data_IF_001918236203
#
_entry.id   IF_001918236203
#
_cell.length_a   1.000
_cell.length_b   1.000
_cell.length_c   1.000
_cell.angle_alpha   90.00
_cell.angle_beta   90.00
_cell.angle_gamma   90.00
#
_symmetry.space_group_name_H-M   'P 1'
#
loop_
_entity.id
_entity.type
_entity.pdbx_description
1 polymer ?
#
# COMPACT_ATOMS: atom_id res chain seq x y z
N UNK A 1 13.39 5.60 -13.23
CA UNK A 1 12.52 6.06 -12.19
C UNK A 1 11.12 5.44 -12.03
N UNK A 2 10.64 4.78 -11.11
CA UNK A 2 9.36 4.17 -11.27
C UNK A 2 8.23 5.22 -11.69
N UNK A 3 7.75 5.28 -12.81
CA UNK A 3 6.19 6.00 -13.65
C UNK A 3 5.32 6.18 -12.53
N UNK A 4 4.64 7.38 -12.29
CA UNK A 4 3.52 7.72 -11.68
C UNK A 4 2.04 8.26 -12.17
N UNK A 5 1.35 7.08 -12.09
CA UNK A 5 -0.05 7.05 -12.93
C UNK A 5 -1.28 7.57 -11.58
N UNK A 6 -1.53 8.96 -12.08
CA UNK A 6 -3.00 9.96 -11.76
C UNK A 6 -3.83 9.49 -12.09
N UNK A 7 -5.27 8.91 -10.54
CA UNK A 7 -6.46 8.54 -10.70
C UNK A 7 -7.51 9.87 -10.10
N UNK A 8 -7.97 10.09 -10.60
CA UNK A 8 -9.00 11.32 -9.96
C UNK A 8 -10.35 10.12 -9.65
N UNK A 9 -10.49 10.58 -7.83
CA UNK A 9 -11.44 9.96 -6.99
C UNK A 9 -12.33 10.79 -6.51
N UNK A 10 -13.02 11.95 -6.85
CA UNK A 10 -13.63 13.24 -6.75
C UNK A 10 -15.08 12.72 -5.43
N UNK A 11 -15.09 11.63 -5.15
CA UNK A 11 -16.40 11.10 -3.89
C UNK A 11 -15.60 10.71 -2.64
N UNK A 12 -14.16 10.54 -3.12
CA UNK A 12 -13.42 9.75 -1.72
C UNK A 12 -13.09 11.14 -0.74
N UNK A 13 -13.99 11.11 0.23
CA UNK A 13 -14.24 12.18 0.93
C UNK A 13 -14.40 11.87 2.76
N UNK A 14 -13.43 12.50 3.63
CA UNK A 14 -13.05 11.76 4.64
C UNK A 14 -14.24 12.02 5.92
N UNK A 15 -15.13 12.90 5.44
CA UNK A 15 -16.50 13.51 6.14
C UNK A 15 -17.61 12.37 5.91
N UNK A 16 -17.69 11.82 4.98
CA UNK A 16 -18.47 10.23 4.79
C UNK A 16 -17.65 9.30 4.52
N UNK A 17 -18.79 8.28 4.58
CA UNK A 17 -18.14 6.82 4.08
C UNK A 17 -17.83 7.06 2.53
N UNK A 18 -16.91 6.48 1.85
CA UNK A 18 -16.76 5.97 0.80
C UNK A 18 -17.64 5.23 -0.11
N UNK A 19 -17.70 5.54 -1.36
CA UNK A 19 -18.20 4.24 -2.34
C UNK A 19 -17.39 3.72 -2.39
N UNK A 20 -16.93 2.83 -1.47
CA UNK A 20 -15.64 1.57 -1.68
C UNK A 20 -15.57 0.89 -2.85
N UNK A 21 -16.98 0.76 -3.16
CA UNK A 21 -16.95 -0.11 -4.43
C UNK A 21 -16.72 0.85 -5.51
N UNK A 22 -17.40 1.77 -5.74
CA UNK A 22 -16.49 3.01 -7.00
C UNK A 22 -15.48 3.35 -6.57
N UNK A 23 -15.17 3.42 -5.97
CA UNK A 23 -13.62 3.82 -5.73
C UNK A 23 -12.77 2.54 -6.22
N UNK A 24 -12.72 1.14 -5.35
CA UNK A 24 -12.34 0.06 -6.09
C UNK A 24 -12.70 -0.18 -7.06
N UNK A 25 -13.48 -0.08 -7.88
CA UNK A 25 -13.22 -0.13 -9.41
C UNK A 25 -12.38 0.35 -10.14
N UNK A 26 -12.22 1.98 -9.86
CA UNK A 26 -11.46 2.85 -10.05
C UNK A 26 -10.34 2.42 -10.40
N UNK A 27 -9.81 2.04 -9.28
CA UNK A 27 -8.78 2.10 -8.65
C UNK A 27 -7.85 0.54 -9.27
N UNK A 28 -8.80 -0.51 -9.44
CA UNK A 28 -8.89 -1.71 -10.44
C UNK A 28 -8.70 -1.84 -11.52
N UNK A 29 -9.41 -1.03 -12.27
CA UNK A 29 -9.04 0.00 -13.91
C UNK A 29 -7.62 0.26 -13.93
N UNK A 30 -7.52 1.28 -13.35
CA UNK A 30 -6.04 1.88 -13.15
C UNK A 30 -4.60 0.56 -12.77
N UNK A 31 -4.86 -0.18 -12.04
CA UNK A 31 -3.55 -1.30 -12.24
C UNK A 31 -3.91 -1.82 -13.51
N UNK A 32 -5.09 -2.54 -14.10
CA UNK A 32 -5.13 -3.42 -14.94
C UNK A 32 -4.43 -2.72 -16.38
N UNK A 33 -4.67 -1.23 -16.58
CA UNK A 33 -4.64 -0.36 -17.60
C UNK A 33 -2.94 -0.44 -17.82
N UNK A 34 -2.11 -0.45 -16.37
CA UNK A 34 -0.58 -0.23 -16.58
C UNK A 34 -0.06 -1.77 -16.16
N UNK A 35 -0.34 -2.75 -15.54
CA UNK A 35 -0.08 -3.81 -15.17
C UNK A 35 -0.49 -5.25 -15.38
N UNK A 36 -1.48 -5.12 -15.69
CA UNK A 36 -2.15 -6.36 -16.75
C UNK A 36 -0.88 -7.45 -17.10
N UNK A 37 -1.32 -8.63 -17.18
CA UNK A 37 -0.43 -9.48 -16.97
C UNK A 37 1.10 -9.66 -16.07
N UNK A 38 1.19 -8.88 -15.29
CA UNK A 38 2.29 -8.92 -14.33
C UNK A 38 2.31 -9.82 -13.06
N UNK A 39 2.72 -10.13 -12.29
CA UNK A 39 2.90 -10.54 -11.23
C UNK A 39 3.03 -9.76 -10.05
N UNK A 40 2.32 -8.96 -9.19
CA UNK A 40 2.40 -7.35 -8.62
C UNK A 40 1.55 -8.38 -7.06
N UNK A 41 2.38 -6.93 -5.76
CA UNK A 41 1.82 -6.87 -4.79
C UNK A 41 1.89 -5.26 -4.52
N UNK A 42 1.00 -5.15 -4.01
CA UNK A 42 0.48 -3.09 -3.91
C UNK A 42 0.85 -2.94 -2.22
N UNK A 43 1.14 -2.00 -2.04
CA UNK A 43 0.65 -1.44 -0.48
C UNK A 43 0.21 0.11 -0.46
N UNK A 44 -0.33 0.28 -0.25
CA UNK A 44 -1.26 1.42 0.18
C UNK A 44 -0.80 2.51 1.12
N UNK A 45 -0.85 3.64 0.92
CA UNK A 45 -0.29 5.40 1.96
C UNK A 45 -1.68 6.50 1.98
N UNK A 46 -1.34 6.62 3.38
CA UNK A 46 -2.20 7.51 3.57
C UNK A 46 -0.75 9.08 3.81
N UNK A 47 -1.45 9.89 3.37
CA UNK A 47 -0.25 11.45 3.55
C UNK A 47 -0.21 11.61 5.34
N UNK A 48 -1.39 11.33 5.66
CA UNK A 48 -1.69 11.80 7.36
C UNK A 48 -0.66 10.88 8.24
N UNK A 49 -0.16 9.88 7.09
CA UNK A 49 0.85 8.82 8.07
C UNK A 49 2.52 9.76 7.75
N UNK A 50 3.03 10.36 6.86
CA UNK A 50 3.81 11.28 6.74
C UNK A 50 3.95 12.53 6.71
N UNK A 51 3.64 13.56 8.41
CA UNK A 51 3.76 14.20 8.35
C UNK A 51 4.39 15.73 8.20
N UNK A 52 5.72 15.11 7.64
CA UNK A 52 6.29 15.95 7.27
C UNK A 52 7.07 16.08 5.71
N UNK A 53 5.54 15.09 4.85
CA UNK A 53 6.09 15.28 3.38
C UNK A 53 4.61 16.09 2.96
N UNK A 54 4.87 16.59 1.83
CA UNK A 54 3.63 16.53 0.69
C UNK A 54 3.58 15.47 0.18
N UNK A 55 2.90 15.18 -0.72
CA UNK A 55 2.37 13.76 -0.97
C UNK A 55 2.86 14.12 -2.66
N UNK A 56 3.55 15.40 -3.42
CA UNK A 56 4.72 15.13 -4.22
C UNK A 56 6.13 14.92 -3.75
N UNK A 57 6.66 15.29 -2.48
CA UNK A 57 7.86 15.08 -1.78
C UNK A 57 7.98 13.79 -0.98
N UNK A 58 6.72 12.79 -0.94
CA UNK A 58 6.99 11.72 -0.59
C UNK A 58 6.94 10.99 -2.41
N UNK A 59 5.95 11.09 -3.19
CA UNK A 59 6.43 9.92 -4.11
C UNK A 59 8.13 10.16 -4.61
N UNK A 60 8.32 11.29 -4.52
CA UNK A 60 9.95 11.34 -5.05
C UNK A 60 10.89 10.98 -4.11
N UNK A 61 10.52 10.89 -2.72
CA UNK A 61 11.07 9.82 -1.88
C UNK A 61 10.89 8.40 -1.88
N UNK A 62 9.40 8.22 -2.44
CA UNK A 62 9.85 6.74 -2.47
C UNK A 62 10.48 6.49 -4.06
N UNK A 63 10.32 6.90 -5.11
CA UNK A 63 11.16 6.90 -6.55
C UNK A 63 12.55 6.74 -6.04
N UNK A 64 12.91 7.34 -5.36
CA UNK A 64 14.47 7.10 -4.78
C UNK A 64 14.95 5.90 -4.49
N UNK A 65 13.99 6.24 -3.02
CA UNK A 65 14.27 4.97 -2.23
C UNK A 65 13.79 3.59 -2.39
N UNK A 66 13.12 3.48 -3.19
CA UNK A 66 12.00 2.22 -3.60
C UNK A 66 10.90 2.00 -2.47
N UNK A 67 11.19 2.82 -1.32
CA UNK A 67 9.98 2.80 -0.38
C UNK A 67 9.70 3.93 0.71
N UNK A 68 8.16 3.74 1.48
CA UNK A 68 8.13 5.07 2.23
C UNK A 68 8.68 5.01 3.26
N UNK A 69 9.29 3.87 4.06
CA UNK A 69 10.36 3.39 5.68
C UNK A 69 11.36 4.37 5.03
N UNK A 70 11.46 5.65 4.90
CA UNK A 70 12.51 6.51 5.07
C UNK A 70 13.13 7.10 6.01
N UNK A 71 12.26 6.91 6.67
CA UNK A 71 12.93 7.29 8.28
C UNK A 71 13.06 6.20 9.44
N UNK A 72 14.21 5.72 9.58
CA UNK A 72 14.53 4.42 10.67
C UNK A 72 14.09 4.25 11.95
N UNK A 73 13.62 5.96 12.39
CA UNK A 73 13.00 6.06 13.79
C UNK A 73 11.69 5.74 13.77
N UNK A 74 10.75 6.07 12.60
CA UNK A 74 9.71 6.24 12.75
C UNK A 74 8.90 4.67 13.27
N UNK A 75 8.01 4.59 14.28
CA UNK A 75 7.53 3.35 14.59
C UNK A 75 6.14 3.70 13.76
N UNK A 76 6.06 2.04 13.27
CA UNK A 76 4.59 1.88 12.88
C UNK A 76 3.57 1.54 13.83
N UNK A 77 2.57 1.39 13.23
CA UNK A 77 1.62 0.99 13.84
C UNK A 77 1.51 -0.57 14.80
N UNK A 78 1.58 -0.87 16.01
CA UNK A 78 2.00 -2.14 16.44
C UNK A 78 3.12 -2.84 16.10
N UNK A 79 4.31 -1.64 16.16
CA UNK A 79 5.71 -1.74 15.68
C UNK A 79 6.63 -2.89 17.09
N UNK A 80 6.27 -2.81 17.86
CA UNK A 80 6.63 -3.88 19.08
C UNK A 80 5.97 -5.14 18.67
N UNK A 81 5.44 -5.79 18.33
CA UNK A 81 4.57 -6.69 17.99
C UNK A 81 5.33 -7.37 16.66
N UNK A 82 5.84 -6.34 15.82
CA UNK A 82 5.86 -6.86 13.97
C UNK A 82 7.41 -7.12 14.12
N UNK A 83 8.19 -6.76 15.34
CA UNK A 83 10.07 -6.22 15.34
C UNK A 83 10.38 -7.77 14.85
N UNK A 84 9.92 -8.87 15.63
CA UNK A 84 10.26 -10.03 15.77
C UNK A 84 10.17 -10.95 14.22
N UNK A 85 9.49 -10.24 13.63
CA UNK A 85 9.02 -10.80 11.55
C UNK A 85 10.52 -10.32 11.08
N UNK A 86 10.78 -9.06 11.49
CA UNK A 86 12.03 -8.14 10.28
C UNK A 86 11.63 -7.72 8.92
N UNK A 87 10.17 -7.41 8.95
CA UNK A 87 9.45 -7.34 8.04
C UNK A 87 9.68 -5.87 7.17
N UNK A 88 10.18 -5.76 5.69
CA UNK A 88 10.54 -4.24 5.24
C UNK A 88 8.87 -3.88 5.17
N UNK A 89 7.87 -4.52 4.65
CA UNK A 89 6.56 -3.67 4.30
C UNK A 89 5.42 -4.77 5.05
N UNK A 90 4.24 -4.06 5.10
CA UNK A 90 2.84 -4.06 4.56
C UNK A 90 2.44 -4.37 3.33
N UNK A 91 2.01 -5.47 2.69
CA UNK A 91 1.63 -5.00 1.24
C UNK A 91 0.26 -6.43 0.81
N UNK A 92 -0.15 -6.15 0.07
CA UNK A 92 -0.99 -7.54 -0.47
C UNK A 92 -0.56 -7.91 -2.24
N UNK A 93 -0.40 -9.00 -2.32
CA UNK A 93 -0.51 -9.93 -3.45
C UNK A 93 -1.91 -9.24 -4.43
N UNK A 94 -1.72 -8.81 -5.46
CA UNK A 94 -3.10 -8.61 -6.72
C UNK A 94 -3.03 -9.43 -6.94
N UNK A 95 -4.60 -10.19 -7.13
CA UNK A 95 -5.11 -11.10 -7.97
C UNK A 95 -6.16 -10.53 -9.02
N UNK A 96 -5.83 -10.40 -10.45
CA UNK A 96 -6.10 -10.03 -11.50
C UNK A 96 -7.75 -10.49 -11.60
N UNK A 97 -8.11 -11.53 -11.48
CA UNK A 97 -9.53 -12.19 -11.42
C UNK A 97 -10.73 -11.35 -10.58
N UNK A 98 -9.72 -11.32 -9.07
CA UNK A 98 -10.69 -10.37 -7.71
C UNK A 98 -10.54 -9.21 -7.45
N UNK A 99 -9.70 -8.40 -8.53
CA UNK A 99 -8.92 -6.99 -8.44
C UNK A 99 -10.14 -6.11 -7.95
N UNK A 100 -11.68 -5.58 -8.71
CA UNK A 100 -12.14 -4.93 -8.21
C UNK A 100 -12.60 -5.16 -6.50
N UNK A 101 -12.96 -6.17 -6.37
CA UNK A 101 -13.22 -6.69 -4.93
C UNK A 101 -11.89 -6.21 -3.80
N UNK A 102 -10.81 -7.23 -4.40
CA UNK A 102 -9.30 -6.61 -3.54
C UNK A 102 -9.46 -5.18 -3.25
N UNK A 103 -9.67 -4.12 -4.21
CA UNK A 103 -9.39 -2.87 -4.34
C UNK A 103 -10.46 -2.46 -3.51
N UNK A 104 -11.79 -2.57 -3.40
CA UNK A 104 -13.02 -2.47 -2.49
C UNK A 104 -12.41 -2.69 -1.18
N UNK A 105 -12.67 -3.87 -0.46
CA UNK A 105 -12.25 -4.38 0.25
C UNK A 105 -10.86 -3.59 0.98
N UNK A 106 -9.95 -2.97 0.40
CA UNK A 106 -9.02 -2.04 0.86
C UNK A 106 -8.94 -1.28 1.20
N UNK A 107 -10.03 -0.31 0.28
CA UNK A 107 -10.70 0.62 0.36
C UNK A 107 -11.67 1.23 1.93
N UNK A 108 -12.06 -0.03 2.03
CA UNK A 108 -13.37 0.04 3.37
C UNK A 108 -12.28 -0.48 4.75
N UNK A 109 -11.25 -1.35 4.43
CA UNK A 109 -9.97 -1.26 5.14
C UNK A 109 -8.99 -0.23 5.36
N UNK A 110 -8.89 0.36 4.82
CA UNK A 110 -8.48 1.64 5.04
C UNK A 110 -9.26 3.04 6.00
N UNK A 111 -10.22 3.27 5.58
CA UNK A 111 -11.11 4.18 6.58
C UNK A 111 -11.56 3.37 7.55
N UNK A 112 -11.89 1.96 7.85
CA UNK A 112 -12.60 1.54 9.09
C UNK A 112 -11.37 1.15 9.76
N UNK A 113 -10.54 0.49 9.17
CA UNK A 113 -9.58 -0.28 10.19
C UNK A 113 -8.51 0.60 10.81
N UNK A 114 -8.41 1.72 10.21
CA UNK A 114 -7.52 3.11 10.49
C UNK A 114 -8.23 3.42 11.67
N UNK A 115 -9.33 3.79 11.64
CA UNK A 115 -10.76 4.55 12.53
C UNK A 115 -10.33 3.23 14.27
N UNK A 116 -9.89 2.09 13.92
CA UNK A 116 -9.76 1.17 14.75
C UNK A 116 -8.34 1.01 15.55
N UNK A 117 -7.42 1.08 14.81
CA UNK A 117 -6.21 1.24 14.71
C UNK A 117 -5.23 2.38 15.78
N UNK A 118 -6.08 3.26 14.98
CA UNK A 118 -5.11 4.89 15.00
C UNK A 118 -6.01 6.04 15.63
N UNK A 119 -7.15 5.59 16.08
CA UNK A 119 -8.43 6.23 16.59
C UNK A 119 -8.88 7.60 15.75
N UNK A 120 -8.72 7.18 14.00
CA UNK A 120 -9.13 8.35 13.32
C UNK A 120 -9.27 7.81 11.88
N UNK A 121 -9.72 8.33 10.76
CA UNK A 121 -10.19 7.95 10.12
C UNK A 121 -9.26 8.31 8.28
N UNK A 122 -8.58 7.88 7.57
CA UNK A 122 -7.64 7.79 6.75
C UNK A 122 -8.46 7.82 5.44
N UNK A 123 -7.39 9.10 4.25
CA UNK A 123 -7.66 8.24 3.20
C UNK A 123 -6.60 7.42 2.22
N UNK A 124 -7.13 7.36 1.32
CA UNK A 124 -5.70 6.68 0.56
C UNK A 124 -5.82 7.90 -0.58
N UNK A 125 -4.28 7.70 -0.37
CA UNK A 125 -3.69 8.61 -1.60
C UNK A 125 -2.69 7.80 -2.21
N UNK A 126 -2.26 7.04 -2.08
CA UNK A 126 -0.77 6.50 -2.62
C UNK A 126 -0.99 4.91 -2.51
N UNK A 127 -1.30 4.10 -3.97
CA UNK A 127 -1.06 3.09 -4.18
C UNK A 127 0.83 2.90 -4.30
N UNK A 128 1.73 1.63 -3.73
CA UNK A 128 3.10 1.44 -4.15
C UNK A 128 2.71 0.34 -5.23
N UNK A 129 2.95 0.44 -6.15
CA UNK A 129 3.38 -1.43 -6.99
C UNK A 129 4.23 -2.38 -6.70
N UNK A 130 4.41 -3.24 -6.74
CA UNK A 130 5.98 -3.65 -6.41
C UNK A 130 5.90 -5.13 -7.41
N UNK A 131 6.99 -5.01 -8.48
CA UNK A 131 7.67 -6.58 -8.54
C UNK A 131 7.43 -7.97 -7.58
N UNK A 132 6.34 -8.71 -7.88
CA UNK A 132 6.38 -9.69 -6.71
C UNK A 132 7.45 -10.96 -6.69
N UNK A 133 8.35 -11.06 -7.90
CA UNK A 133 9.73 -11.80 -7.92
C UNK A 133 11.13 -10.85 -7.15
N UNK A 134 10.71 -9.64 -6.81
CA UNK A 134 11.44 -9.24 -5.92
C UNK A 134 11.38 -9.08 -4.77
N UNK A 135 10.42 -9.85 -4.29
CA UNK A 135 9.61 -9.53 -2.55
C UNK A 135 10.15 -11.31 -1.96
N UNK A 136 10.41 -11.71 -0.96
CA UNK A 136 10.32 -12.70 -0.12
C UNK A 136 8.88 -12.29 0.81
N UNK A 137 7.68 -13.13 0.79
CA UNK A 137 6.88 -13.02 1.42
C UNK A 137 7.18 -13.75 2.84
N UNK A 138 7.40 -13.21 4.12
CA UNK A 138 7.57 -13.39 5.38
C UNK A 138 5.87 -13.98 6.19
N UNK A 139 5.55 -15.06 6.75
CA UNK A 139 4.05 -15.32 7.24
C UNK A 139 3.88 -14.66 8.73
N UNK A 140 3.38 -14.45 9.05
CA UNK A 140 3.08 -13.05 10.43
C UNK A 140 2.08 -14.14 11.07
N UNK A 141 2.00 -14.57 11.98
CA UNK A 141 1.76 -15.21 13.12
C UNK A 141 0.49 -14.44 14.40
N UNK A 142 -0.74 -14.34 13.87
CA UNK A 142 -1.80 -13.18 14.35
C UNK A 142 -2.62 -13.71 15.66
N UNK A 143 -1.47 -15.08 15.93
CA UNK A 143 -2.33 -15.98 17.15
C UNK A 143 -3.80 -16.61 17.17
N UNK A 144 -4.79 -16.49 15.73
CA UNK A 144 -5.51 -16.85 15.18
C UNK A 144 -6.04 -18.20 15.11
N UNK A 145 -4.71 -19.10 14.68
CA UNK A 145 -4.81 -20.29 14.10
C UNK A 145 -4.73 -20.12 12.58
N UNK A 146 -4.61 -18.97 12.05
CA UNK A 146 -3.84 -19.27 10.59
C UNK A 146 -2.56 -17.23 10.58
N UNK A 147 -2.07 -17.89 9.32
CA UNK A 147 -0.79 -16.78 8.93
C UNK A 147 -0.92 -16.02 8.08
N UNK A 148 -0.69 -14.22 8.56
CA UNK A 148 -1.12 -13.43 7.72
C UNK A 148 -0.25 -13.50 6.78
N UNK A 149 -1.06 -13.18 5.41
CA UNK A 149 -0.09 -12.98 3.95
C UNK A 149 -0.02 -11.97 3.26
N UNK A 150 0.32 -10.92 4.20
CA UNK A 150 1.05 -9.55 4.13
C UNK A 150 1.68 -9.05 4.10
N UNK A 151 2.93 -10.13 4.67
CA UNK A 151 4.44 -9.21 5.55
C UNK A 151 5.42 -9.98 3.85
N UNK A 152 6.32 -8.48 3.69
CA UNK A 152 7.01 -8.88 2.79
C UNK A 152 8.35 -8.25 3.38
N UNK A 153 9.36 -8.60 2.61
CA UNK A 153 10.95 -8.49 2.51
C UNK A 153 11.07 -8.32 1.48
N UNK A 154 12.30 -6.75 0.98
CA UNK A 154 12.95 -7.11 -0.14
C UNK A 154 13.91 -7.83 -0.52
N UNK A 155 13.72 -8.63 -1.86
CA UNK A 155 15.11 -9.64 -1.75
C UNK A 155 16.37 -9.16 -2.09
N UNK A 156 16.58 -7.92 -2.39
CA UNK A 156 17.63 -7.23 -2.31
C UNK A 156 17.47 -5.90 -1.39
N UNK A 157 17.35 -5.40 -0.31
CA UNK A 157 17.50 -4.52 0.64
C UNK A 157 18.60 -3.34 -0.08
N UNK A 158 19.84 -3.28 -1.01
CA UNK A 158 20.26 -2.13 -0.92
C UNK A 158 20.03 -1.98 -2.28
N UNK A 159 18.53 -2.30 -3.10
CA UNK A 159 18.18 -2.09 -4.70
C UNK A 159 16.65 -2.23 -4.32
N UNK A 160 15.84 -1.54 -3.53
CA UNK A 160 14.58 -1.71 -3.22
C UNK A 160 14.03 -0.85 -4.81
N UNK A 161 14.17 0.24 -4.55
CA UNK A 161 13.82 1.17 -5.99
C UNK A 161 13.78 -0.05 -7.34
N UNK A 162 14.44 -1.21 -7.79
CA UNK A 162 14.09 -2.12 -8.50
C UNK A 162 12.87 -2.79 -8.13
N UNK A 163 12.44 -3.17 -7.32
CA UNK A 163 11.52 -3.55 -6.75
C UNK A 163 9.99 -2.78 -7.41
N UNK A 164 10.20 -1.76 -6.96
CA UNK A 164 8.95 -0.78 -7.06
C UNK A 164 8.98 -0.13 -8.96
N UNK A 165 8.05 -0.81 -9.10
CA UNK A 165 7.35 -0.75 -10.66
C UNK A 165 6.32 0.25 -11.12
N UNK A 166 5.70 0.87 -10.08
CA UNK A 166 4.80 2.26 -10.03
C UNK A 166 4.21 2.45 -9.09
N UNK A 167 3.60 4.07 -9.18
CA UNK A 167 3.42 4.70 -8.02
C UNK A 167 1.73 5.17 -8.57
N UNK A 168 0.63 4.88 -8.38
CA UNK A 168 -0.49 5.25 -8.72
C UNK A 168 -1.05 6.07 -7.35
N UNK A 169 -1.38 7.62 -7.88
CA UNK A 169 -1.76 8.88 -7.11
C UNK A 169 -2.98 9.14 -7.38
N UNK A 170 -3.28 8.85 -5.84
CA UNK A 170 -5.24 9.65 -6.07
C UNK A 170 -5.17 10.73 -5.53
N UNK A 171 -5.94 11.65 -6.48
CA UNK A 171 -6.46 12.93 -6.82
C UNK A 171 -8.03 12.97 -6.35
#
# INVERSE_FOLDING_TARGET
MPPVFTVSIPKYRLDQNPDSKAVGMRLNEAIRTHFDGQSIVFRCLSIADHPNHSLDSLIETIQQLGTDKYDPDRKGVLHDFYEKYHLDMFALPYDFSRGAEIMEETVDNFYEGALQDRGFRVRLDLILVYDSSQLEFVPVDYGKGDFGRDGFRFMHPGEKQKALIGIIKIC
#
